data_IF_055331931160
#
_entry.id   IF_055331931160
#
_cell.length_a   1.000
_cell.length_b   1.000
_cell.length_c   1.000
_cell.angle_alpha   90.00
_cell.angle_beta   90.00
_cell.angle_gamma   90.00
#
_symmetry.space_group_name_H-M   'P 1'
#
loop_
_entity.id
_entity.type
_entity.pdbx_description
1 polymer ?
#
# COMPACT_ATOMS: atom_id res chain seq x y z
N UNK A 1 -6.13 -6.23 -12.51
CA UNK A 1 -4.81 -5.74 -12.43
C UNK A 1 -4.56 -5.68 -14.07
N UNK A 2 -4.29 -6.09 -14.61
CA UNK A 2 -4.31 -5.88 -16.33
C UNK A 2 -4.91 -5.01 -17.16
N UNK A 3 -5.64 -3.92 -16.85
CA UNK A 3 -6.91 -3.52 -17.47
C UNK A 3 -6.13 -2.02 -16.73
N UNK A 4 -5.76 -2.10 -15.56
CA UNK A 4 -5.54 -0.70 -14.63
C UNK A 4 -6.65 -0.16 -14.00
N UNK A 5 -7.59 -1.14 -13.50
CA UNK A 5 -8.57 -0.93 -12.95
C UNK A 5 -8.50 -1.08 -11.43
N UNK A 6 -7.08 -1.26 -10.48
CA UNK A 6 -6.70 -0.86 -9.63
C UNK A 6 -5.63 -0.31 -9.07
N UNK A 7 -5.66 0.42 -8.69
CA UNK A 7 -4.54 1.93 -8.47
C UNK A 7 -3.86 1.56 -7.30
N UNK A 8 -4.54 0.32 -6.01
CA UNK A 8 -3.54 0.64 -5.07
C UNK A 8 -3.70 -1.21 -4.45
N UNK A 9 -2.98 -2.03 -3.91
CA UNK A 9 -3.01 -3.28 -3.29
C UNK A 9 -2.54 -3.33 -2.03
N UNK A 10 -3.57 -3.50 -1.08
CA UNK A 10 -3.26 -4.01 0.60
C UNK A 10 -3.30 -5.82 0.70
N UNK A 11 -2.34 -6.31 0.61
CA UNK A 11 -2.33 -7.82 0.85
C UNK A 11 -1.54 -7.93 2.02
N UNK A 12 -2.52 -8.35 3.20
CA UNK A 12 -2.32 -8.75 4.85
C UNK A 12 -2.14 -10.67 4.82
N UNK A 13 -1.60 -11.22 4.71
CA UNK A 13 -1.98 -12.75 5.09
C UNK A 13 -2.42 -12.70 6.53
N UNK A 14 -3.66 -13.70 5.78
CA UNK A 14 -4.35 -14.39 7.53
C UNK A 14 -3.74 -15.34 7.88
N UNK A 15 -2.95 -16.38 7.18
CA UNK A 15 -2.32 -17.49 7.82
C UNK A 15 -1.54 -18.13 6.87
N UNK A 16 0.05 -18.59 7.69
CA UNK A 16 0.79 -19.27 6.66
C UNK A 16 0.95 -20.52 6.10
N UNK A 17 -0.66 -20.94 5.89
CA UNK A 17 -0.98 -22.45 4.61
C UNK A 17 -0.61 -21.77 3.53
N UNK A 18 0.10 -22.91 2.83
CA UNK A 18 0.69 -22.72 1.38
C UNK A 18 -0.40 -22.44 0.65
N UNK A 19 -1.84 -22.54 0.61
CA UNK A 19 -2.78 -22.05 -0.40
C UNK A 19 -2.14 -20.29 -0.24
N UNK A 20 -2.56 -19.74 0.90
CA UNK A 20 -2.41 -18.83 1.07
C UNK A 20 -1.29 -17.71 1.06
N UNK A 21 -0.06 -18.85 1.28
CA UNK A 21 1.04 -17.93 1.06
C UNK A 21 1.52 -18.19 -0.48
N UNK A 22 1.12 -19.20 -1.26
CA UNK A 22 1.19 -19.43 -3.00
C UNK A 22 0.27 -18.18 -3.60
N UNK A 23 -1.09 -17.92 -3.02
CA UNK A 23 -1.89 -16.65 -3.68
C UNK A 23 -1.52 -15.32 -3.26
N UNK A 24 -1.17 -15.02 -2.28
CA UNK A 24 -0.56 -13.68 -1.54
C UNK A 24 0.92 -13.17 -2.72
N UNK A 25 1.62 -14.55 -2.63
CA UNK A 25 3.10 -14.37 -3.77
C UNK A 25 2.29 -13.68 -4.98
N UNK A 26 1.72 -14.67 -5.89
CA UNK A 26 0.72 -14.21 -7.08
C UNK A 26 0.11 -12.87 -7.05
N UNK A 27 -0.56 -12.23 -5.91
CA UNK A 27 -0.48 -10.76 -5.84
C UNK A 27 0.20 -10.01 -5.73
N UNK A 28 1.01 -10.18 -5.11
CA UNK A 28 2.52 -9.19 -5.03
C UNK A 28 3.13 -9.16 -5.85
N UNK A 29 3.51 -10.14 -6.72
CA UNK A 29 4.16 -10.41 -8.03
C UNK A 29 3.48 -9.62 -8.73
N UNK A 30 1.99 -9.85 -9.34
CA UNK A 30 1.46 -8.89 -10.12
C UNK A 30 1.49 -7.62 -9.86
N UNK A 31 1.75 -6.97 -8.76
CA UNK A 31 1.67 -5.66 -8.46
C UNK A 31 2.73 -5.27 -8.71
N UNK A 32 3.70 -5.80 -7.86
CA UNK A 32 4.53 -5.15 -8.55
C UNK A 32 5.45 -5.16 -10.46
N UNK A 33 4.70 -6.09 -10.91
CA UNK A 33 5.02 -6.29 -12.55
C UNK A 33 4.25 -5.16 -12.98
N UNK A 34 3.39 -4.92 -12.45
CA UNK A 34 2.37 -3.55 -13.17
C UNK A 34 2.59 -2.31 -12.52
N UNK A 35 4.08 -2.02 -11.60
CA UNK A 35 4.17 -0.81 -10.91
C UNK A 35 2.58 -0.42 -10.04
N UNK A 36 2.03 -0.95 -9.35
CA UNK A 36 0.87 -0.70 -8.62
C UNK A 36 1.44 -0.95 -7.51
N UNK A 37 1.14 0.21 -6.22
CA UNK A 37 1.51 0.14 -5.21
C UNK A 37 0.79 -0.51 -4.22
N UNK A 38 2.21 -1.40 -3.62
CA UNK A 38 2.08 -2.17 -2.42
C UNK A 38 2.05 -2.27 -1.18
N UNK A 39 1.15 -2.58 -0.38
CA UNK A 39 1.35 -2.06 1.55
C UNK A 39 0.77 -3.94 1.45
N UNK A 40 1.58 -4.49 2.87
CA UNK A 40 1.83 -5.87 3.10
C UNK A 40 1.38 -5.70 4.48
N UNK A 41 1.54 -4.40 5.52
CA UNK A 41 1.29 -4.84 6.74
C UNK A 41 0.16 -3.66 6.73
N UNK A 42 -0.52 -4.53 8.16
CA UNK A 42 -2.24 -4.27 8.40
C UNK A 42 -1.51 -2.63 9.56
N UNK A 43 -0.67 -2.06 9.51
CA UNK A 43 -0.25 -1.01 10.96
C UNK A 43 0.20 0.01 9.70
N UNK A 44 0.62 -0.08 8.70
CA UNK A 44 0.92 0.74 7.78
C UNK A 44 -0.29 0.81 6.70
N UNK A 45 -0.81 -0.05 6.63
CA UNK A 45 -2.43 0.34 6.29
C UNK A 45 -3.03 1.21 6.75
N UNK A 46 -3.64 1.06 7.97
CA UNK A 46 -4.37 1.60 8.85
C UNK A 46 -3.75 3.21 8.94
N UNK A 47 -2.43 3.05 9.04
CA UNK A 47 -1.92 4.75 9.25
C UNK A 47 -2.04 5.60 8.29
N UNK A 48 -1.34 4.52 6.79
CA UNK A 48 -1.78 5.27 5.68
C UNK A 48 -3.43 5.37 5.21
N UNK A 49 -4.35 5.02 5.70
CA UNK A 49 -5.89 5.54 5.64
C UNK A 49 -6.10 6.63 6.61
N UNK A 50 -5.74 6.45 7.48
CA UNK A 50 -6.26 7.60 8.35
C UNK A 50 -5.22 8.60 8.49
N UNK A 51 -4.09 8.96 8.04
CA UNK A 51 -3.32 9.94 7.57
C UNK A 51 -4.21 10.53 5.83
N UNK A 52 -4.56 9.78 5.68
CA UNK A 52 -5.53 10.45 4.17
C UNK A 52 -6.62 10.60 4.53
N UNK A 53 -7.53 10.04 5.61
CA UNK A 53 -8.42 10.95 5.70
C UNK A 53 -8.64 12.09 6.46
N UNK A 54 -7.81 12.15 7.75
CA UNK A 54 -7.60 13.24 8.62
C UNK A 54 -6.83 14.18 8.07
N UNK A 55 -5.85 14.49 7.35
CA UNK A 55 -4.80 15.30 6.60
C UNK A 55 -6.15 15.90 5.08
N UNK A 56 -6.46 17.15 5.58
CA UNK A 56 -6.70 17.97 4.32
C UNK A 56 -5.62 18.09 3.30
N UNK A 57 -5.85 18.61 1.61
CA UNK A 57 -4.63 18.94 0.93
C UNK A 57 -4.08 20.14 1.21
N UNK A 58 -4.80 21.37 1.82
CA UNK A 58 -4.19 22.22 2.53
C UNK A 58 -2.90 21.38 4.00
N UNK A 59 -3.33 20.88 4.88
CA UNK A 59 -2.41 20.82 5.78
C UNK A 59 -1.30 19.98 4.75
N UNK A 60 -0.88 19.59 3.88
CA UNK A 60 -0.01 19.00 3.23
C UNK A 60 1.01 19.95 2.59
N UNK A 61 1.77 20.89 3.95
CA UNK A 61 2.66 21.95 3.99
C UNK A 61 3.48 21.50 3.11
N UNK A 62 4.22 22.11 1.65
CA UNK A 62 5.91 21.94 1.16
C UNK A 62 6.21 22.54 1.82
N UNK A 63 7.14 21.52 2.45
CA UNK A 63 8.37 21.75 3.23
C UNK A 63 9.43 21.73 2.82
N UNK A 64 10.63 22.60 3.54
CA UNK A 64 11.75 22.54 2.78
C UNK A 64 12.85 21.23 3.24
N UNK A 65 13.46 21.16 2.06
CA UNK A 65 14.11 19.34 2.30
C UNK A 65 15.20 19.54 3.90
N UNK A 66 15.71 20.87 4.35
CA UNK A 66 16.73 21.03 5.33
C UNK A 66 15.62 21.08 6.66
N UNK A 67 14.60 21.32 6.66
CA UNK A 67 13.54 20.25 7.94
C UNK A 67 13.47 19.20 8.40
N UNK A 68 14.02 18.05 7.50
CA UNK A 68 13.93 16.65 7.65
C UNK A 68 14.75 16.50 8.46
N UNK A 69 16.32 17.10 8.67
CA UNK A 69 17.34 17.14 9.48
C UNK A 69 17.39 16.18 10.33
#
# INVERSE_FOLDING_TARGET
LHNKEVDMVVNIPKNLTEGELSNGYKIRRAAIDLNIPLITNARLASAFIYAFCTMSIDDIAIMSWDEYK
#
